data_IF_068209895138
#
_entry.id   IF_068209895138
#
_cell.length_a   1.000
_cell.length_b   1.000
_cell.length_c   1.000
_cell.angle_alpha   90.00
_cell.angle_beta   90.00
_cell.angle_gamma   90.00
#
_symmetry.space_group_name_H-M   'P 1'
#
loop_
_entity.id
_entity.type
_entity.pdbx_description
1 polymer ?
#
# COMPACT_ATOMS: atom_id res chain seq x y z
N UNK A 1 20.12 4.90 13.70
CA UNK A 1 19.79 6.15 14.72
C UNK A 1 18.60 6.34 13.60
N UNK A 2 17.65 4.99 14.34
CA UNK A 2 16.30 4.94 13.84
C UNK A 2 15.85 6.02 13.88
N UNK A 3 15.82 6.82 12.95
CA UNK A 3 15.08 8.28 12.73
C UNK A 3 13.25 8.00 12.67
N UNK A 4 12.35 7.21 13.58
CA UNK A 4 10.94 6.58 13.58
C UNK A 4 10.48 8.23 12.63
N UNK A 5 9.57 7.67 11.46
CA UNK A 5 9.14 8.30 10.66
C UNK A 5 7.99 9.40 11.47
N UNK A 6 8.74 10.78 11.32
CA UNK A 6 7.99 11.97 12.42
C UNK A 6 6.85 12.18 11.67
N UNK A 7 5.81 11.47 12.69
CA UNK A 7 4.42 11.62 12.09
C UNK A 7 3.66 13.25 11.91
N UNK A 8 4.38 13.85 12.75
CA UNK A 8 4.26 15.17 12.89
C UNK A 8 4.44 15.65 11.34
N UNK A 9 5.56 15.33 10.65
CA UNK A 9 6.12 16.18 9.42
C UNK A 9 5.37 15.41 8.19
N UNK A 10 4.76 13.97 8.34
CA UNK A 10 4.20 13.13 7.47
C UNK A 10 2.62 13.92 7.20
N UNK A 11 2.12 14.43 8.66
CA UNK A 11 0.70 15.26 8.70
C UNK A 11 0.98 16.12 7.92
N UNK A 12 1.79 16.70 8.50
CA UNK A 12 1.73 18.08 7.27
C UNK A 12 1.78 17.97 6.15
N UNK A 13 2.62 16.88 5.16
CA UNK A 13 2.48 16.34 3.78
C UNK A 13 1.58 15.35 3.21
N UNK A 14 0.20 15.19 4.31
CA UNK A 14 -0.45 14.84 4.27
C UNK A 14 -1.64 15.66 3.45
N UNK A 15 -1.84 16.77 4.45
CA UNK A 15 -2.64 18.16 4.99
C UNK A 15 -2.14 18.99 3.52
N UNK A 16 -0.93 19.17 3.19
CA UNK A 16 -0.23 19.59 2.09
C UNK A 16 -0.99 19.40 0.37
N UNK A 17 -0.92 18.03 0.38
CA UNK A 17 -1.27 16.87 -0.59
C UNK A 17 -2.96 17.50 -0.71
N UNK A 18 -3.79 17.03 0.12
CA UNK A 18 -4.89 17.39 0.10
C UNK A 18 -5.23 18.47 0.01
N UNK A 19 -4.64 19.61 0.19
CA UNK A 19 -5.20 21.08 -0.51
C UNK A 19 -4.81 21.13 -1.55
N UNK A 20 -3.62 20.22 -2.80
CA UNK A 20 -3.29 20.65 -4.11
C UNK A 20 -2.80 19.19 -4.80
N UNK A 21 -4.35 18.63 -4.92
CA UNK A 21 -4.67 17.41 -5.56
C UNK A 21 -3.85 17.20 -6.92
N UNK A 22 -3.29 18.22 -7.43
CA UNK A 22 -2.45 17.91 -8.30
C UNK A 22 -0.77 17.51 -7.99
N UNK A 23 -0.41 17.70 -7.18
CA UNK A 23 0.82 17.32 -6.52
C UNK A 23 0.88 16.10 -5.63
N UNK A 24 -0.05 15.46 -5.72
CA UNK A 24 0.04 14.15 -5.07
C UNK A 24 0.50 12.77 -6.38
N UNK A 25 0.82 12.76 -7.53
CA UNK A 25 1.20 12.30 -8.46
C UNK A 25 2.95 12.46 -7.99
N UNK A 26 3.24 13.89 -8.29
CA UNK A 26 4.82 14.22 -8.31
C UNK A 26 5.32 13.45 -6.71
N UNK A 27 4.58 14.11 -5.92
CA UNK A 27 4.94 13.22 -4.24
C UNK A 27 5.00 11.82 -3.90
N UNK A 28 3.95 11.08 -5.17
CA UNK A 28 3.65 9.26 -4.80
C UNK A 28 4.93 8.67 -5.73
N UNK A 29 5.26 9.74 -6.87
CA UNK A 29 6.64 9.14 -7.71
C UNK A 29 7.71 9.07 -6.97
N UNK A 30 8.03 10.44 -6.35
CA UNK A 30 8.99 10.31 -5.77
C UNK A 30 8.83 9.27 -4.78
N UNK A 31 8.31 8.72 -3.65
CA UNK A 31 8.21 7.87 -2.27
C UNK A 31 8.42 6.87 -3.40
N UNK A 32 7.86 6.23 -4.09
CA UNK A 32 7.98 5.08 -5.47
C UNK A 32 9.21 4.95 -5.54
N UNK A 33 9.74 5.80 -6.41
CA UNK A 33 11.21 5.97 -6.82
C UNK A 33 12.33 5.27 -5.85
N UNK A 34 12.20 6.07 -4.28
CA UNK A 34 12.81 6.07 -2.96
C UNK A 34 12.44 4.42 -3.04
N UNK A 35 11.70 4.15 -2.21
CA UNK A 35 10.81 2.70 -1.75
C UNK A 35 11.49 1.35 -2.86
N UNK A 36 11.59 1.72 -3.78
CA UNK A 36 11.99 1.05 -4.77
C UNK A 36 13.71 0.60 -4.57
N UNK A 37 14.83 2.00 -4.50
CA UNK A 37 15.73 2.32 -4.32
C UNK A 37 16.44 1.95 -2.83
N UNK A 38 15.13 2.07 -1.84
CA UNK A 38 15.83 1.80 -0.56
C UNK A 38 15.91 0.01 -0.42
N UNK A 39 14.78 -0.44 -1.04
CA UNK A 39 14.72 -1.68 -1.04
C UNK A 39 15.45 -2.59 -2.07
N UNK A 40 16.24 -2.16 -2.46
CA UNK A 40 17.68 -2.96 -3.05
C UNK A 40 18.92 -2.68 -2.52
N UNK A 41 18.92 -1.21 -1.53
CA UNK A 41 20.04 -1.18 -0.32
C UNK A 41 19.46 -1.84 0.46
N UNK A 42 18.39 -2.87 0.87
CA UNK A 42 18.25 -3.34 1.86
C UNK A 42 18.08 -2.03 3.15
N UNK A 43 17.43 -0.98 2.98
CA UNK A 43 17.44 -0.16 3.97
C UNK A 43 15.80 -0.03 4.28
N UNK A 44 15.38 -0.81 5.03
CA UNK A 44 14.02 -1.37 5.49
C UNK A 44 13.40 -0.26 6.50
N UNK A 45 14.52 0.47 6.95
CA UNK A 45 13.59 2.18 8.01
C UNK A 45 13.14 2.95 6.97
N UNK A 46 13.81 3.18 6.10
CA UNK A 46 13.00 3.86 4.75
C UNK A 46 12.15 3.83 4.34
N UNK A 47 12.12 2.22 4.12
CA UNK A 47 10.95 1.40 3.18
C UNK A 47 9.54 1.86 4.23
N UNK A 48 9.42 1.25 5.29
CA UNK A 48 8.74 1.69 6.66
C UNK A 48 8.08 3.54 6.44
N UNK A 49 9.43 3.92 6.73
CA UNK A 49 8.90 5.46 6.38
C UNK A 49 7.86 5.45 5.34
N UNK A 50 8.23 5.11 4.20
CA UNK A 50 7.14 5.11 2.43
C UNK A 50 6.30 4.74 3.12
N UNK A 51 5.69 3.38 3.76
CA UNK A 51 4.46 2.93 3.50
C UNK A 51 3.46 3.74 4.78
N UNK A 52 4.14 4.20 5.98
CA UNK A 52 3.41 5.02 6.73
C UNK A 52 2.84 5.90 6.12
N UNK A 53 3.57 7.05 5.01
CA UNK A 53 3.39 8.13 4.52
C UNK A 53 1.77 7.96 3.45
N UNK A 54 2.31 6.64 2.51
CA UNK A 54 1.21 6.12 1.83
C UNK A 54 -0.04 5.79 2.75
N UNK A 55 0.24 5.13 3.70
CA UNK A 55 -1.22 4.99 5.32
C UNK A 55 -1.75 5.85 5.33
N UNK A 56 -1.38 6.97 5.71
CA UNK A 56 -1.60 9.26 5.77
C UNK A 56 -2.75 9.49 4.30
N UNK A 57 -1.58 8.94 3.08
CA UNK A 57 -2.64 9.76 1.93
C UNK A 57 -3.53 9.14 2.03
N UNK A 58 -3.48 7.58 2.22
CA UNK A 58 -4.86 7.03 1.80
C UNK A 58 -6.08 7.38 2.89
N UNK A 59 -5.60 7.70 4.30
CA UNK A 59 -6.77 8.26 4.80
C UNK A 59 -7.26 9.36 4.93
N UNK A 60 -6.48 10.36 4.29
CA UNK A 60 -6.40 11.84 4.47
C UNK A 60 -7.02 12.57 2.73
N UNK A 61 -6.74 11.81 1.52
CA UNK A 61 -6.67 11.87 0.33
C UNK A 61 -7.19 10.61 -0.20
N UNK A 62 -8.61 10.15 0.49
CA UNK A 62 -9.38 9.31 -0.28
C UNK A 62 -10.19 9.42 -1.67
N UNK A 63 -10.66 10.93 -1.66
CA UNK A 63 -11.29 10.92 -3.26
C UNK A 63 -10.15 11.32 -4.35
N UNK A 64 -8.75 11.30 -4.17
CA UNK A 64 -7.25 11.31 -4.97
C UNK A 64 -6.77 9.98 -5.03
N UNK A 65 -6.93 8.87 -3.82
CA UNK A 65 -6.41 7.84 -4.38
C UNK A 65 -6.12 6.93 -5.52
N UNK A 66 -6.65 7.37 -6.78
CA UNK A 66 -6.99 7.03 -8.17
C UNK A 66 -5.51 7.52 -8.23
N UNK A 67 -4.94 8.86 -7.66
CA UNK A 67 -3.92 9.11 -8.69
C UNK A 67 -2.30 8.66 -7.85
N UNK A 68 -2.74 8.05 -7.36
CA UNK A 68 -1.33 7.03 -6.85
C UNK A 68 -1.53 5.36 -6.38
N UNK A 69 -2.83 5.24 -6.63
CA UNK A 69 -3.25 3.53 -6.84
C UNK A 69 -2.52 2.75 -7.44
N UNK A 70 -1.35 3.31 -8.73
CA UNK A 70 -0.83 2.24 -9.31
C UNK A 70 0.70 2.59 -8.47
N UNK A 71 1.13 3.43 -8.12
CA UNK A 71 2.06 3.41 -7.10
C UNK A 71 2.24 2.76 -6.19
N UNK A 72 1.08 3.09 -5.69
CA UNK A 72 1.34 1.75 -4.21
C UNK A 72 1.18 0.66 -4.36
N UNK A 73 0.16 -0.05 -4.94
CA UNK A 73 0.17 -1.61 -5.67
C UNK A 73 1.43 -2.21 -5.78
N UNK A 74 2.26 -0.86 -6.90
CA UNK A 74 4.01 -1.04 -7.15
C UNK A 74 4.56 -2.10 -6.17
N UNK A 75 4.64 -0.89 -4.83
CA UNK A 75 5.43 -0.96 -3.97
C UNK A 75 4.90 -2.02 -2.88
N UNK A 76 3.49 -2.99 -3.10
CA UNK A 76 2.99 -3.72 -2.03
C UNK A 76 3.51 -5.05 -2.83
N UNK A 77 3.36 -4.70 -4.30
CA UNK A 77 4.04 -6.10 -5.22
C UNK A 77 5.49 -6.14 -4.61
N UNK A 78 6.21 -5.23 -4.85
CA UNK A 78 7.90 -5.63 -4.74
C UNK A 78 8.12 -5.74 -3.33
N UNK A 79 7.35 -5.58 -2.50
CA UNK A 79 7.50 -6.13 -0.85
C UNK A 79 6.88 -7.36 -0.89
N UNK A 80 5.52 -8.20 -0.99
CA UNK A 80 5.31 -9.34 -1.08
C UNK A 80 6.34 -10.23 -1.91
N UNK A 81 6.75 -9.59 -3.11
CA UNK A 81 8.01 -10.22 -3.79
C UNK A 81 9.31 -10.87 -2.88
N UNK A 82 9.74 -10.02 -1.76
CA UNK A 82 10.86 -10.14 -1.30
C UNK A 82 10.69 -11.46 -0.03
N UNK A 83 10.88 -12.42 -0.78
CA UNK A 83 11.13 -14.07 -0.11
C UNK A 83 11.89 -14.15 1.08
N UNK A 84 12.92 -13.09 1.33
CA UNK A 84 14.03 -13.60 2.19
C UNK A 84 13.47 -12.27 3.55
N UNK A 85 12.68 -11.97 3.52
CA UNK A 85 12.70 -10.86 4.63
C UNK A 85 10.83 -11.12 4.99
N UNK A 86 10.56 -11.45 5.88
CA UNK A 86 9.18 -11.82 6.35
C UNK A 86 8.56 -10.69 6.49
N UNK A 87 9.22 -9.76 7.54
CA UNK A 87 8.70 -8.65 8.10
C UNK A 87 8.52 -7.56 6.57
N UNK A 88 8.90 -7.57 5.50
CA UNK A 88 8.45 -6.79 4.66
C UNK A 88 7.43 -7.37 4.08
N UNK A 89 7.36 -8.82 4.11
CA UNK A 89 5.91 -9.31 3.29
C UNK A 89 4.92 -8.90 4.12
N UNK A 90 4.62 -8.68 5.89
CA UNK A 90 4.01 -8.62 6.43
C UNK A 90 3.41 -7.20 6.36
N UNK A 91 4.47 -6.60 6.31
CA UNK A 91 4.25 -4.88 5.71
C UNK A 91 3.58 -4.79 4.46
N UNK A 92 4.35 -5.33 3.44
CA UNK A 92 3.15 -5.39 1.96
C UNK A 92 1.49 -6.05 2.41
N UNK A 93 1.75 -6.74 2.98
CA UNK A 93 -0.08 -7.38 3.58
C UNK A 93 -0.89 -6.35 3.98
N UNK A 94 -0.19 -5.97 5.07
CA UNK A 94 -0.93 -4.79 6.13
C UNK A 94 -1.25 -3.21 5.14
N UNK A 95 -0.08 -3.38 4.21
CA UNK A 95 -0.38 -2.34 3.17
C UNK A 95 -1.54 -2.40 2.04
N UNK A 96 -1.59 -3.54 1.89
CA UNK A 96 -2.34 -3.90 0.86
C UNK A 96 -4.00 -3.71 1.45
N UNK A 97 -4.29 -4.56 2.63
CA UNK A 97 -5.25 -4.30 3.29
C UNK A 97 -5.93 -2.58 4.27
N UNK A 98 -4.94 -2.27 3.91
CA UNK A 98 -5.26 -0.84 3.70
C UNK A 98 -5.74 -0.48 2.98
N UNK A 99 -4.84 -0.47 1.94
CA UNK A 99 -5.80 -0.06 0.65
C UNK A 99 -6.72 -0.22 0.40
N UNK A 100 -7.11 -1.73 0.22
CA UNK A 100 -8.38 -2.24 0.03
C UNK A 100 -9.27 -1.77 1.50
N UNK A 101 -9.16 -1.55 2.51
CA UNK A 101 -10.02 -1.26 3.58
C UNK A 101 -10.49 0.24 3.40
N UNK A 102 -9.91 0.88 2.69
CA UNK A 102 -10.09 2.04 2.48
C UNK A 102 -11.28 2.24 0.68
N UNK A 103 -10.80 1.39 0.29
CA UNK A 103 -12.12 1.05 -0.92
C UNK A 103 -13.51 0.11 -0.75
N UNK A 104 -13.67 -0.77 0.83
CA UNK A 104 -14.24 -1.29 1.02
C UNK A 104 -14.45 -1.45 2.54
N UNK A 105 -15.35 -0.72 2.95
CA UNK A 105 -15.48 -0.70 4.62
C UNK A 105 -15.42 -1.88 5.58
N UNK A 106 -14.29 -2.84 5.67
CA UNK A 106 -13.73 -4.02 6.53
C UNK A 106 -13.34 -3.59 7.54
N UNK A 107 -13.93 -3.33 8.52
CA UNK A 107 -13.74 -3.21 10.21
C UNK A 107 -12.50 -4.72 10.27
N UNK A 108 -11.86 -3.72 10.96
CA UNK A 108 -10.73 -5.21 11.45
C UNK A 108 -11.04 -6.45 12.20
N UNK A 109 -11.88 -7.39 11.45
CA UNK A 109 -11.86 -8.90 11.52
C UNK A 109 -11.74 -10.10 10.22
N UNK A 110 -10.65 -9.65 9.99
CA UNK A 110 -9.82 -10.38 8.86
C UNK A 110 -9.99 -11.87 8.98
N UNK A 111 -11.55 -12.18 8.36
CA UNK A 111 -11.85 -13.74 8.17
C UNK A 111 -11.68 -13.70 6.46
N UNK A 112 -10.78 -14.84 6.23
CA UNK A 112 -10.28 -15.36 4.82
C UNK A 112 -11.52 -14.85 4.18
N UNK A 113 -12.84 -15.15 4.15
CA UNK A 113 -14.11 -14.96 3.32
C UNK A 113 -14.69 -13.98 2.59
N UNK A 114 -13.75 -12.91 3.36
CA UNK A 114 -14.59 -11.29 2.78
C UNK A 114 -13.93 -10.52 1.67
N UNK A 115 -12.66 -11.55 1.88
CA UNK A 115 -11.69 -10.91 0.95
C UNK A 115 -12.02 -10.99 -0.92
N UNK A 116 -12.74 -12.25 -1.52
CA UNK A 116 -12.97 -12.62 -2.93
C UNK A 116 -14.26 -11.14 -3.26
N UNK A 117 -15.07 -10.66 -2.52
CA UNK A 117 -15.76 -9.47 -2.56
C UNK A 117 -15.22 -8.05 -2.69
N UNK A 118 -14.01 -7.76 -1.65
CA UNK A 118 -13.46 -6.69 -1.98
C UNK A 118 -13.17 -6.86 -3.45
N UNK A 119 -12.48 -7.95 -3.55
CA UNK A 119 -11.78 -8.00 -5.26
C UNK A 119 -12.42 -7.58 -6.41
N UNK A 120 -13.38 -8.19 -6.18
CA UNK A 120 -14.63 -7.88 -6.68
C UNK A 120 -15.22 -6.62 -7.15
N UNK A 121 -15.26 -6.10 -6.12
CA UNK A 121 -15.58 -4.68 -6.02
C UNK A 121 -14.68 -3.81 -6.70
N UNK A 122 -13.23 -4.11 -6.65
CA UNK A 122 -12.24 -3.26 -7.06
C UNK A 122 -12.17 -3.38 -9.04
N UNK A 123 -12.58 -4.84 -9.10
CA UNK A 123 -12.52 -4.89 -10.63
C UNK A 123 -13.13 -3.97 -11.29
N UNK A 124 -14.60 -3.79 -10.90
CA UNK A 124 -15.64 -2.74 -11.34
C UNK A 124 -15.17 -1.21 -11.68
N UNK A 125 -14.21 -1.01 -10.26
CA UNK A 125 -13.76 0.63 -10.63
C UNK A 125 -12.15 0.52 -11.61
N UNK A 126 -11.29 -0.16 -11.39
CA UNK A 126 -10.13 -0.26 -11.94
C UNK A 126 -10.18 -0.83 -13.25
N UNK A 127 -10.71 -1.64 -13.10
CA UNK A 127 -10.86 -2.45 -15.14
C UNK A 127 -9.54 -3.34 -15.64
N UNK A 128 -8.65 -3.33 -15.16
CA UNK A 128 -7.21 -3.75 -15.21
C UNK A 128 -7.34 -5.83 -14.73
N UNK A 129 -6.89 -6.23 -15.68
CA UNK A 129 -7.12 -7.75 -15.48
C UNK A 129 -6.11 -8.61 -15.09
N UNK A 130 -4.97 -7.98 -15.01
CA UNK A 130 -3.37 -8.54 -14.61
C UNK A 130 -3.45 -8.52 -13.42
N UNK A 131 -3.53 -6.79 -12.77
CA UNK A 131 -3.77 -7.05 -11.16
C UNK A 131 -4.64 -8.00 -10.26
N UNK A 132 -6.07 -8.30 -11.03
CA UNK A 132 -6.88 -9.16 -10.42
C UNK A 132 -6.18 -10.46 -10.13
N UNK A 133 -5.68 -11.07 -10.86
CA UNK A 133 -4.93 -12.58 -11.03
C UNK A 133 -3.83 -12.23 -10.45
N UNK A 134 -3.13 -11.47 -9.75
CA UNK A 134 -2.32 -11.69 -8.71
C UNK A 134 -2.29 -11.08 -7.97
N UNK A 135 -3.33 -10.15 -6.98
CA UNK A 135 -4.17 -10.03 -6.28
C UNK A 135 -4.88 -11.61 -5.20
N UNK A 136 -5.69 -11.67 -6.23
CA UNK A 136 -6.34 -13.45 -5.69
C UNK A 136 -5.49 -14.31 -5.24
N UNK A 137 -3.83 -14.46 -6.37
CA UNK A 137 -2.72 -15.67 -6.52
C UNK A 137 -1.85 -14.60 -4.89
N UNK A 138 -2.03 -13.56 -4.52
CA UNK A 138 -0.72 -13.30 -3.18
C UNK A 138 -2.63 -13.55 -2.45
N UNK A 139 -3.35 -13.27 -1.93
CA UNK A 139 -4.03 -14.04 -1.37
C UNK A 139 -4.22 -15.08 -0.65
N UNK A 140 -4.51 -16.06 -2.34
CA UNK A 140 -4.64 -17.94 -2.16
C UNK A 140 -3.05 -18.43 -1.42
N UNK A 141 -2.17 -17.85 -1.37
CA UNK A 141 -0.35 -17.61 -1.30
C UNK A 141 -0.33 -17.39 0.56
N UNK A 142 -1.26 -16.16 0.97
CA UNK A 142 -1.40 -15.59 1.89
C UNK A 142 -1.96 -17.05 3.25
N UNK A 143 -3.27 -17.52 2.63
CA UNK A 143 -3.68 -18.20 3.10
C UNK A 143 -3.08 -19.91 3.14
N UNK A 144 -2.37 -20.17 2.26
CA UNK A 144 -1.69 -21.24 2.42
C UNK A 144 -0.54 -21.40 3.52
N UNK A 145 -0.09 -20.15 4.01
CA UNK A 145 0.97 -20.00 4.78
C UNK A 145 0.72 -20.21 6.08
N UNK A 146 -1.04 -20.67 6.31
CA UNK A 146 -1.52 -20.41 7.62
C UNK A 146 -2.12 -22.28 8.56
N UNK A 147 -1.35 -23.11 7.96
CA UNK A 147 -1.33 -24.29 8.29
C UNK A 147 -0.17 -25.06 7.55
#
# INVERSE_FOLDING_TARGET
MDAEPNDRKIGKLCEYASRNPLRIPKITSNLEQRCFKDLRNENFGCVKAVLCIYRKLLSSCKEQMPLFASCLLGIIRALLEQTRQDEMRILGCNALVCFMGEHCHISMDFDSEHMPYALFSFKDRQGNSETESWLIGCVCRLSSTTF
#
